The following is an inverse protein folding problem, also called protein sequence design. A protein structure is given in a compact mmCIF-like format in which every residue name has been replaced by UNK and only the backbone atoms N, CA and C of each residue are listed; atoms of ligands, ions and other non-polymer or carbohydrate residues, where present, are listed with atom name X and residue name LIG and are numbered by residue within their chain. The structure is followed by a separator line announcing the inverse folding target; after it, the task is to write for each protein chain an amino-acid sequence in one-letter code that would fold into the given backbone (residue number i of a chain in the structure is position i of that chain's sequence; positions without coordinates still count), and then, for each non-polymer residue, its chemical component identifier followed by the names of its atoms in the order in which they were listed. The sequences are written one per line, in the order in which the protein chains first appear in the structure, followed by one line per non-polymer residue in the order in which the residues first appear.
data_IF_964134961104
#
_entry.id   IF_964134961104
#
_cell.length_a   1.000
_cell.length_b   1.000
_cell.length_c   1.000
_cell.angle_alpha   90.00
_cell.angle_beta   90.00
_cell.angle_gamma   90.00
#
_symmetry.space_group_name_H-M   'P 1'
#
loop_
_entity.id
_entity.type
_entity.pdbx_description
1 polymer ?
#
# COMPACT_ATOMS: atom_id res chain seq x y z
N UNK A 1 -60.70 -18.80 -15.76
CA UNK A 1 -60.14 -18.46 -16.72
C UNK A 1 -58.90 -17.26 -16.18
N UNK A 2 -57.29 -17.86 -15.66
CA UNK A 2 -56.82 -16.94 -15.07
C UNK A 2 -55.25 -16.91 -15.43
N UNK A 3 -54.52 -15.89 -16.45
CA UNK A 3 -53.47 -15.97 -16.81
C UNK A 3 -52.22 -15.48 -15.85
N UNK A 4 -51.63 -16.06 -15.56
CA UNK A 4 -50.42 -16.14 -14.88
C UNK A 4 -49.74 -15.28 -15.80
N UNK A 5 -48.90 -14.04 -15.43
CA UNK A 5 -47.64 -13.95 -16.26
C UNK A 5 -46.47 -13.57 -15.88
N UNK A 6 -45.43 -14.33 -15.67
CA UNK A 6 -44.62 -14.48 -15.13
C UNK A 6 -43.39 -13.56 -15.16
N UNK A 7 -43.10 -12.33 -14.18
CA UNK A 7 -41.89 -12.14 -14.12
C UNK A 7 -40.44 -12.76 -13.62
N UNK A 8 -40.02 -12.93 -14.88
CA UNK A 8 -38.41 -13.46 -15.11
C UNK A 8 -37.39 -12.23 -15.86
N UNK A 9 -37.35 -11.11 -15.21
CA UNK A 9 -35.93 -10.75 -16.31
C UNK A 9 -35.43 -9.84 -15.72
N UNK A 10 -34.86 -9.33 -14.69
CA UNK A 10 -33.54 -8.01 -13.99
C UNK A 10 -32.72 -8.61 -13.46
N UNK A 11 -31.72 -9.78 -14.03
CA UNK A 11 -30.76 -10.35 -13.18
C UNK A 11 -29.56 -10.32 -13.99
N UNK A 12 -29.57 -9.91 -15.39
CA UNK A 12 -28.22 -10.01 -16.37
C UNK A 12 -27.79 -8.92 -16.46
N UNK A 13 -28.27 -7.56 -16.38
CA UNK A 13 -27.89 -6.37 -16.91
C UNK A 13 -26.67 -5.89 -15.64
N UNK A 14 -26.45 -6.03 -14.74
CA UNK A 14 -25.60 -4.79 -13.49
C UNK A 14 -23.83 -5.82 -13.93
N UNK A 15 -24.02 -7.06 -14.22
CA UNK A 15 -22.77 -8.10 -14.47
C UNK A 15 -22.34 -7.45 -15.99
N UNK A 16 -23.11 -7.42 -17.08
CA UNK A 16 -22.57 -6.39 -18.05
C UNK A 16 -21.56 -5.17 -18.38
N UNK A 17 -22.36 -4.43 -17.36
CA UNK A 17 -21.51 -2.79 -17.17
C UNK A 17 -20.58 -2.69 -16.35
N UNK A 18 -19.64 -3.90 -15.11
CA UNK A 18 -18.74 -3.97 -14.70
C UNK A 18 -17.91 -4.49 -15.53
N UNK A 19 -18.20 -5.26 -16.58
CA UNK A 19 -16.88 -5.66 -17.39
C UNK A 19 -16.95 -5.03 -18.97
N UNK A 20 -17.59 -4.31 -19.28
CA UNK A 20 -17.40 -3.12 -20.43
C UNK A 20 -16.67 -1.81 -19.74
N UNK A 21 -17.16 -1.39 -18.34
CA UNK A 21 -16.29 -0.68 -17.78
C UNK A 21 -14.50 -1.05 -18.17
N UNK A 22 -14.41 -2.13 -17.31
CA UNK A 22 -12.96 -2.45 -17.44
C UNK A 22 -12.21 -2.97 -18.61
N UNK A 23 -13.28 -3.47 -19.56
CA UNK A 23 -13.08 -3.07 -21.22
C UNK A 23 -12.50 -2.01 -22.08
N UNK A 24 -13.58 -0.67 -21.44
CA UNK A 24 -12.84 0.63 -21.53
C UNK A 24 -11.89 1.22 -21.28
N UNK A 25 -11.43 0.99 -20.39
CA UNK A 25 -10.06 1.51 -19.56
C UNK A 25 -8.67 0.61 -20.41
N UNK A 26 -9.01 -0.77 -20.25
CA UNK A 26 -8.05 -1.38 -21.34
C UNK A 26 -7.98 -0.76 -22.67
N UNK A 27 -8.52 -0.41 -23.71
CA UNK A 27 -8.84 -0.03 -24.45
C UNK A 27 -8.50 1.44 -24.68
N UNK A 28 -8.20 2.27 -23.68
CA UNK A 28 -7.52 3.67 -23.97
C UNK A 28 -5.97 3.52 -23.71
N UNK A 29 -5.45 2.04 -23.53
CA UNK A 29 -4.04 1.99 -23.07
C UNK A 29 -3.39 0.93 -24.65
N UNK A 30 -2.66 1.35 -25.40
CA UNK A 30 -2.26 0.80 -26.48
C UNK A 30 -1.20 -0.18 -25.76
N UNK A 31 -1.72 -1.86 -26.83
CA UNK A 31 -0.79 -2.54 -26.66
C UNK A 31 1.06 -2.55 -26.17
N UNK A 32 1.71 -1.30 -26.62
CA UNK A 32 2.57 -1.12 -26.49
C UNK A 32 3.06 -0.56 -24.94
N UNK A 33 1.93 -0.62 -24.60
CA UNK A 33 1.95 -0.14 -22.25
C UNK A 33 1.91 -1.73 -21.76
N UNK A 34 2.54 -1.46 -20.47
CA UNK A 34 2.74 -2.33 -19.58
C UNK A 34 1.15 -2.75 -18.81
N UNK A 35 0.51 -2.07 -18.58
CA UNK A 35 -0.82 -1.66 -18.23
C UNK A 35 -0.70 -2.24 -17.16
N UNK A 36 -2.23 -2.26 -16.48
CA UNK A 36 -3.01 -2.83 -15.04
C UNK A 36 -3.40 -4.20 -15.91
N UNK A 37 -2.87 -5.39 -15.58
CA UNK A 37 -3.39 -6.38 -16.24
C UNK A 37 -4.65 -7.04 -15.59
N UNK A 38 -4.77 -6.90 -14.10
CA UNK A 38 -6.22 -7.13 -13.50
C UNK A 38 -6.27 -6.44 -12.43
N UNK A 39 -7.29 -6.43 -11.73
CA UNK A 39 -7.66 -5.89 -10.55
C UNK A 39 -8.33 -7.19 -9.36
N UNK A 40 -7.76 -7.52 -8.15
CA UNK A 40 -7.47 -8.35 -7.05
C UNK A 40 -8.07 -7.58 -5.84
N UNK A 41 -8.99 -8.23 -5.40
CA UNK A 41 -10.05 -7.99 -4.45
C UNK A 41 -9.47 -8.55 -3.24
N UNK A 42 -8.74 -7.65 -2.52
CA UNK A 42 -8.18 -8.17 -0.71
C UNK A 42 -9.26 -7.81 0.09
N UNK A 43 -10.12 -8.76 0.94
CA UNK A 43 -10.82 -8.77 2.03
C UNK A 43 -10.06 -8.12 3.28
N UNK A 44 -11.17 -7.68 3.34
CA UNK A 44 -10.90 -6.74 4.76
C UNK A 44 -11.59 -6.76 6.27
N UNK A 45 -12.54 -7.38 6.11
CA UNK A 45 -13.66 -8.02 7.30
C UNK A 45 -12.56 -8.34 8.46
N UNK A 46 -12.56 -8.33 9.35
CA UNK A 46 -11.60 -8.75 10.90
C UNK A 46 -10.05 -8.40 10.43
N UNK A 47 -9.67 -7.38 9.90
CA UNK A 47 -7.98 -7.00 9.57
C UNK A 47 -7.40 -7.44 8.99
N UNK A 48 -7.46 -8.19 7.98
CA UNK A 48 -6.25 -9.36 7.21
C UNK A 48 -4.98 -8.34 7.36
N UNK A 49 -3.69 -9.50 7.50
CA UNK A 49 -2.44 -9.12 7.46
C UNK A 49 -1.44 -9.59 6.54
N UNK A 50 -0.87 -8.95 5.41
CA UNK A 50 -0.12 -9.46 4.53
C UNK A 50 0.66 -9.17 3.74
N UNK A 51 1.74 -9.47 3.38
CA UNK A 51 3.43 -9.21 3.47
C UNK A 51 4.30 -10.00 3.78
N UNK A 52 5.00 -10.89 2.90
CA UNK A 52 5.60 -12.00 3.62
C UNK A 52 6.77 -11.54 4.47
N UNK A 53 7.14 -9.96 4.40
CA UNK A 53 8.24 -9.36 5.04
C UNK A 53 8.14 -9.20 6.08
N UNK A 54 6.50 -9.01 7.04
CA UNK A 54 6.39 -8.81 7.94
C UNK A 54 5.26 -9.80 8.81
N UNK A 55 4.23 -10.18 7.71
CA UNK A 55 3.38 -11.09 8.11
C UNK A 55 2.94 -12.31 7.47
N UNK A 56 2.56 -13.34 8.17
CA UNK A 56 2.49 -14.79 7.93
C UNK A 56 1.97 -14.84 6.50
N UNK A 57 1.39 -14.07 5.46
CA UNK A 57 0.47 -14.39 4.67
C UNK A 57 0.64 -13.11 3.54
N UNK A 58 0.30 -13.48 2.21
CA UNK A 58 0.31 -13.05 0.55
C UNK A 58 -0.82 -12.88 -0.16
N UNK A 59 -1.15 -11.71 -0.90
CA UNK A 59 -2.17 -11.96 -1.78
C UNK A 59 -1.19 -12.87 -2.57
N UNK A 60 -2.73 -13.81 -3.45
CA UNK A 60 -2.30 -14.93 -4.42
C UNK A 60 -2.25 -13.71 -5.66
N UNK A 61 -1.04 -13.94 -5.87
CA UNK A 61 -0.32 -13.59 -7.22
C UNK A 61 0.17 -14.76 -8.02
N UNK A 62 0.21 -15.38 -9.21
CA UNK A 62 0.18 -15.83 -10.37
C UNK A 62 1.72 -15.59 -10.62
N UNK A 63 2.59 -16.69 -11.20
CA UNK A 63 3.83 -16.40 -11.73
C UNK A 63 3.89 -14.83 -12.61
N UNK A 64 5.38 -14.15 -12.11
CA UNK A 64 5.46 -12.82 -13.03
C UNK A 64 4.02 -11.86 -12.63
N UNK A 65 3.48 -11.77 -11.79
CA UNK A 65 3.08 -10.61 -11.21
C UNK A 65 3.25 -9.90 -9.71
N UNK A 66 3.05 -8.67 -10.71
CA UNK A 66 3.72 -7.90 -9.08
C UNK A 66 2.53 -6.88 -8.75
N UNK A 67 2.27 -6.32 -7.63
CA UNK A 67 1.63 -5.57 -6.98
C UNK A 67 2.78 -3.80 -6.16
N UNK A 68 1.98 -2.84 -7.01
CA UNK A 68 3.24 -1.61 -7.13
C UNK A 68 2.47 -0.96 -5.75
N UNK A 69 3.58 -0.85 -5.13
CA UNK A 69 3.06 0.02 -3.62
C UNK A 69 3.90 1.54 -3.12
N UNK A 70 3.29 2.46 -2.74
CA UNK A 70 4.17 3.86 -2.44
C UNK A 70 3.89 4.38 -1.18
N UNK A 71 5.08 4.48 -0.26
CA UNK A 71 4.80 5.02 1.18
C UNK A 71 5.23 6.32 1.20
N UNK A 72 5.33 7.36 2.01
CA UNK A 72 5.56 8.06 2.53
C UNK A 72 5.24 9.86 1.89
N UNK A 73 4.60 9.69 0.85
CA UNK A 73 3.86 10.87 0.12
C UNK A 73 2.60 11.28 0.57
N UNK A 74 2.14 12.10 -0.22
CA UNK A 74 2.69 12.74 -1.30
C UNK A 74 3.80 13.99 -1.48
N UNK A 75 4.56 14.03 -2.25
CA UNK A 75 5.38 15.06 -2.08
C UNK A 75 5.45 15.63 -3.60
N UNK A 76 5.61 17.08 -3.38
CA UNK A 76 5.44 18.13 -4.63
C UNK A 76 6.56 17.88 -5.51
N UNK A 77 7.44 17.25 -5.41
CA UNK A 77 9.02 17.19 -6.27
C UNK A 77 8.51 15.99 -7.37
N UNK A 78 8.33 14.88 -6.31
CA UNK A 78 8.81 13.63 -6.53
C UNK A 78 7.99 12.65 -6.95
N UNK A 79 6.42 12.93 -6.51
CA UNK A 79 5.10 12.45 -6.84
C UNK A 79 4.82 12.51 -8.49
N UNK A 80 4.77 13.98 -8.94
CA UNK A 80 4.22 13.86 -10.01
C UNK A 80 4.63 13.52 -10.75
N UNK A 81 6.39 12.83 -10.50
CA UNK A 81 7.24 12.09 -11.72
C UNK A 81 6.81 10.99 -11.63
N UNK A 82 6.44 10.41 -10.35
CA UNK A 82 6.40 8.89 -10.33
C UNK A 82 4.77 8.50 -10.54
N UNK A 83 3.46 9.54 -10.39
CA UNK A 83 2.24 9.58 -11.36
C UNK A 83 2.37 9.58 -12.91
N UNK A 84 3.56 10.30 -13.47
CA UNK A 84 3.61 10.72 -14.65
C UNK A 84 4.03 9.38 -15.49
N UNK A 85 5.29 8.49 -14.79
CA UNK A 85 5.79 7.39 -15.14
C UNK A 85 4.58 6.12 -15.23
N UNK A 86 3.52 6.15 -14.16
CA UNK A 86 2.82 4.99 -13.82
C UNK A 86 1.59 5.27 -15.40
N UNK A 87 0.87 6.52 -15.25
CA UNK A 87 0.12 7.07 -16.31
C UNK A 87 1.07 6.82 -17.78
N UNK A 88 2.04 7.02 -18.12
CA UNK A 88 2.59 6.92 -19.26
C UNK A 88 2.32 4.63 -19.24
N UNK A 89 2.61 5.00 -18.83
CA UNK A 89 2.76 2.87 -18.71
C UNK A 89 1.19 2.62 -18.12
N UNK A 90 0.07 3.06 -18.18
CA UNK A 90 -1.37 2.68 -17.87
C UNK A 90 -1.44 1.85 -16.44
N UNK A 91 -0.77 1.95 -15.32
CA UNK A 91 -0.78 1.16 -14.10
C UNK A 91 -1.05 1.49 -13.04
N UNK A 92 -2.15 1.12 -12.23
CA UNK A 92 -2.25 1.10 -11.21
C UNK A 92 -1.80 0.86 -9.87
N UNK A 93 -1.56 1.91 -8.87
CA UNK A 93 -0.96 1.53 -7.51
C UNK A 93 -1.27 1.88 -6.24
N UNK A 94 -0.67 1.53 -5.28
CA UNK A 94 -1.83 1.99 -4.05
C UNK A 94 -0.53 2.17 -3.21
N UNK A 95 -0.70 4.26 -2.82
CA UNK A 95 -0.07 4.98 -2.08
C UNK A 95 -0.51 4.90 -0.70
N UNK A 96 0.52 4.71 0.60
CA UNK A 96 0.43 4.72 1.73
C UNK A 96 0.78 5.84 2.22
N UNK A 97 -0.55 6.65 2.30
CA UNK A 97 -0.28 8.49 2.24
C UNK A 97 -0.12 9.08 4.05
N UNK A 98 0.75 10.03 4.38
CA UNK A 98 0.99 10.75 5.58
C UNK A 98 0.20 11.49 5.12
N UNK A 99 -0.69 11.58 6.14
CA UNK A 99 -1.97 12.75 6.45
C UNK A 99 -1.47 13.61 6.49
N UNK A 100 -0.27 13.98 7.06
CA UNK A 100 -0.05 15.14 7.24
C UNK A 100 0.39 15.99 5.56
N UNK A 101 1.02 15.66 4.73
CA UNK A 101 1.39 15.06 3.37
C UNK A 101 0.58 15.80 2.55
N UNK A 102 -0.69 15.40 3.07
CA UNK A 102 -2.32 15.10 2.67
C UNK A 102 -2.45 16.71 2.72
N UNK A 103 -2.79 16.84 3.84
CA UNK A 103 -3.22 17.90 4.37
C UNK A 103 -1.95 19.34 3.62
N UNK A 104 -0.90 18.84 3.52
CA UNK A 104 0.25 20.18 2.87
C UNK A 104 -0.17 20.15 1.29
N UNK A 105 -0.76 18.65 0.38
CA UNK A 105 -0.85 18.58 -0.89
C UNK A 105 -1.93 18.12 -1.30
N UNK A 106 -3.37 18.55 -0.90
CA UNK A 106 -4.19 17.73 -1.04
C UNK A 106 -4.74 17.90 -2.76
N UNK A 107 -4.30 18.91 -2.94
CA UNK A 107 -4.63 18.87 -4.95
C UNK A 107 -3.87 17.24 -5.76
N UNK A 108 -2.72 16.98 -5.19
CA UNK A 108 -2.00 15.87 -5.21
C UNK A 108 -2.34 14.19 -4.79
N UNK A 109 -2.72 14.49 -3.58
CA UNK A 109 -3.33 13.38 -2.96
C UNK A 109 -4.52 13.25 -4.04
N UNK A 110 -5.20 13.86 -4.38
CA UNK A 110 -6.30 13.76 -4.91
C UNK A 110 -6.39 13.74 -6.71
N UNK A 111 -5.22 14.06 -6.98
CA UNK A 111 -4.51 13.79 -8.75
C UNK A 111 -4.24 12.14 -8.57
N UNK A 112 -3.69 11.62 -7.37
CA UNK A 112 -3.79 10.03 -7.14
C UNK A 112 -4.85 8.87 -7.16
N UNK A 113 -5.96 9.63 -6.78
CA UNK A 113 -7.33 9.10 -6.89
C UNK A 113 -8.01 9.31 -8.20
N UNK A 114 -7.63 10.28 -8.69
CA UNK A 114 -8.40 10.81 -9.93
C UNK A 114 -7.42 9.79 -11.10
N UNK A 115 -6.49 9.81 -11.08
CA UNK A 115 -5.86 8.47 -12.15
C UNK A 115 -5.77 7.18 -11.54
N UNK A 116 -6.63 6.71 -10.79
CA UNK A 116 -7.45 5.66 -10.53
C UNK A 116 -6.12 4.81 -9.78
N UNK A 117 -5.85 5.44 -8.51
CA UNK A 117 -5.12 4.84 -8.10
C UNK A 117 -5.35 4.95 -6.47
N UNK A 118 -5.11 4.05 -5.30
CA UNK A 118 -5.37 3.54 -4.41
C UNK A 118 -4.18 4.99 -3.59
N UNK A 119 -5.49 5.90 -2.62
CA UNK A 119 -4.58 6.72 -1.42
C UNK A 119 -4.98 6.00 -0.20
N UNK A 120 -4.05 5.03 0.35
CA UNK A 120 -4.55 4.43 1.41
C UNK A 120 -3.67 5.11 2.91
N UNK A 121 -3.44 4.50 4.11
CA UNK A 121 -3.47 4.91 4.96
C UNK A 121 -1.85 4.89 5.47
N UNK A 122 -1.24 6.30 6.13
CA UNK A 122 0.21 5.76 6.65
C UNK A 122 0.31 6.64 7.93
N UNK A 123 -0.43 6.72 8.77
CA UNK A 123 -0.39 7.86 10.15
C UNK A 123 -0.77 9.44 9.14
N UNK A 124 -0.75 10.00 10.24
CA UNK A 124 -0.98 11.46 10.53
C UNK A 124 0.83 11.98 10.09
N UNK A 125 1.59 11.83 10.83
CA UNK A 125 2.73 12.30 11.92
C UNK A 125 3.80 10.99 11.12
N UNK A 126 3.73 9.30 10.95
CA UNK A 126 5.23 9.02 10.16
C UNK A 126 5.73 9.45 11.43
N UNK A 127 5.44 8.94 12.95
CA UNK A 127 6.47 9.19 14.17
C UNK A 127 7.83 8.81 14.20
N UNK A 128 8.67 9.25 14.91
CA UNK A 128 9.92 9.19 14.87
C UNK A 128 10.14 9.29 16.42
N UNK A 129 10.75 8.18 17.56
CA UNK A 129 10.21 6.84 16.77
C UNK A 129 9.08 6.37 15.85
N UNK A 130 9.11 5.44 16.58
CA UNK A 130 7.84 4.40 15.43
C UNK A 130 6.34 4.44 16.77
N UNK A 131 5.58 4.02 16.04
CA UNK A 131 4.17 3.84 16.96
C UNK A 131 4.12 3.11 18.34
N UNK A 132 5.10 2.69 18.62
CA UNK A 132 5.40 1.57 19.29
C UNK A 132 5.73 2.14 20.82
N UNK A 133 6.61 3.69 20.48
CA UNK A 133 6.84 3.90 21.51
C UNK A 133 5.76 5.33 22.15
N UNK A 134 4.91 4.83 21.50
CA UNK A 134 3.69 6.17 21.99
C UNK A 134 3.02 5.32 22.82
N UNK A 135 1.79 5.88 23.54
CA UNK A 135 0.81 5.39 24.16
C UNK A 135 0.01 4.74 23.60
N UNK A 136 -0.91 4.28 23.55
CA UNK A 136 -1.87 3.30 22.50
C UNK A 136 -2.83 4.72 22.37
N UNK A 137 -3.42 5.21 22.91
CA UNK A 137 -4.62 6.17 23.05
C UNK A 137 -3.48 7.72 22.01
N UNK A 138 -2.53 7.50 21.96
CA UNK A 138 -1.73 8.93 21.16
C UNK A 138 -1.90 7.75 19.59
N UNK A 139 -1.34 7.05 19.91
CA UNK A 139 -0.88 5.71 18.30
C UNK A 139 -2.47 6.20 17.69
N UNK A 140 -3.32 6.12 18.41
CA UNK A 140 -4.64 5.28 17.72
C UNK A 140 -5.30 7.14 17.22
N UNK A 141 -5.47 7.87 18.30
CA UNK A 141 -5.41 9.66 17.67
C UNK A 141 -4.38 9.64 16.28
N UNK A 142 -3.20 9.43 15.94
CA UNK A 142 -2.34 9.70 15.18
C UNK A 142 -3.14 8.97 13.80
N UNK A 143 -3.37 7.34 13.89
CA UNK A 143 -3.61 6.64 12.63
C UNK A 143 -5.32 7.59 12.31
N UNK A 144 -6.05 7.65 13.03
CA UNK A 144 -7.63 8.05 12.68
C UNK A 144 -7.39 9.61 12.19
N UNK A 145 -6.28 10.32 12.69
CA UNK A 145 -6.03 11.55 11.82
C UNK A 145 -5.74 11.60 10.40
N UNK A 146 -5.00 10.78 10.81
CA UNK A 146 -4.18 10.06 9.18
C UNK A 146 -5.23 9.96 8.22
N UNK A 147 -6.15 8.87 8.73
CA UNK A 147 -7.16 8.59 7.79
C UNK A 147 -8.58 9.76 7.73
N UNK A 148 -8.39 10.18 8.05
CA UNK A 148 -9.40 11.34 7.82
C UNK A 148 -8.89 12.38 7.50
N UNK A 149 -7.77 12.61 7.06
CA UNK A 149 -6.45 13.56 5.80
C UNK A 149 -6.86 13.20 5.15
N UNK A 150 -6.41 11.91 4.59
CA UNK A 150 -6.83 11.16 3.39
C UNK A 150 -8.31 11.14 2.95
N UNK A 151 -9.03 10.69 4.04
CA UNK A 151 -10.81 10.83 3.27
C UNK A 151 -11.01 12.21 2.56
N UNK A 152 -10.76 13.40 3.79
CA UNK A 152 -11.36 14.76 3.29
C UNK A 152 -10.33 15.29 2.12
N UNK A 153 -9.48 14.87 1.66
CA UNK A 153 -8.93 15.30 0.94
C UNK A 153 -8.48 14.68 -0.46
N UNK A 154 -8.45 13.68 -0.52
CA UNK A 154 -7.92 12.90 -1.40
C UNK A 154 -9.33 12.23 -1.85
N UNK A 155 -10.04 11.79 -1.46
CA UNK A 155 -11.56 11.34 -1.35
C UNK A 155 -12.50 12.63 -1.42
N UNK A 156 -12.40 13.95 -1.07
CA UNK A 156 -13.45 14.58 -1.10
C UNK A 156 -14.45 14.29 -0.05
N UNK A 157 -14.59 13.36 1.01
CA UNK A 157 -15.62 13.17 1.86
C UNK A 157 -15.30 14.65 3.31
N UNK A 158 -16.73 14.83 2.64
CA UNK A 158 -17.13 16.02 4.13
C UNK A 158 -17.77 15.88 5.31
N UNK A 159 -16.73 16.86 6.47
CA UNK A 159 -16.45 16.91 7.80
C UNK A 159 -17.31 17.65 8.16
N UNK A 160 -17.99 18.44 7.36
CA UNK A 160 -18.13 20.03 8.15
C UNK A 160 -19.26 19.93 8.96
N UNK A 161 -20.10 18.44 9.53
CA UNK A 161 -20.57 18.56 10.31
C UNK A 161 -19.94 17.81 11.76
N UNK A 162 -18.72 17.97 11.51
CA UNK A 162 -17.34 17.66 12.68
C UNK A 162 -16.74 16.36 12.16
N UNK A 163 -15.71 15.94 12.67
CA UNK A 163 -14.62 15.60 12.20
C UNK A 163 -15.15 13.97 13.30
N UNK A 164 -15.01 12.70 13.02
CA UNK A 164 -15.12 11.39 13.34
C UNK A 164 -13.87 11.16 14.83
N UNK A 165 -14.27 10.78 15.96
CA UNK A 165 -13.42 10.76 17.03
C UNK A 165 -13.37 9.17 17.22
N UNK A 166 -13.84 8.53 16.00
CA UNK A 166 -13.54 6.92 16.71
C UNK A 166 -13.85 6.42 14.90
N UNK A 167 -12.72 5.36 14.92
CA UNK A 167 -12.41 4.60 13.21
C UNK A 167 -14.02 4.05 12.97
N UNK A 168 -14.74 3.58 14.17
CA UNK A 168 -15.75 2.93 13.69
C UNK A 168 -16.81 4.06 13.08
N UNK A 169 -16.69 5.10 13.05
CA UNK A 169 -17.91 6.16 11.96
C UNK A 169 -17.11 6.63 10.69
N UNK A 170 -15.63 6.23 10.49
CA UNK A 170 -15.07 7.03 9.42
C UNK A 170 -15.36 5.89 8.26
N UNK A 171 -15.92 6.05 7.28
CA UNK A 171 -16.25 5.65 5.89
C UNK A 171 -15.03 5.59 5.36
N UNK A 172 -14.16 5.00 5.24
CA UNK A 172 -12.74 4.27 4.17
C UNK A 172 -13.06 4.26 2.69
N UNK A 173 -12.58 4.65 1.56
CA UNK A 173 -12.26 4.22 0.45
C UNK A 173 -11.35 3.36 0.05
N UNK A 174 -10.28 3.14 0.42
CA UNK A 174 -9.31 2.23 0.69
C UNK A 174 -8.62 1.91 2.02
N UNK A 175 -9.88 0.78 3.05
CA UNK A 175 -9.52 0.39 3.79
C UNK A 175 -8.04 -0.26 4.09
N UNK A 176 -7.14 0.27 3.95
CA UNK A 176 -5.75 -0.43 4.27
C UNK A 176 -5.13 0.48 4.55
N UNK A 177 -4.08 -0.29 5.28
CA UNK A 177 -3.09 0.61 6.29
C UNK A 177 -1.81 -0.05 6.30
N UNK A 178 -0.65 0.63 6.34
CA UNK A 178 0.31 0.02 6.63
C UNK A 178 1.20 0.93 7.88
N UNK A 179 1.70 0.27 8.95
CA UNK A 179 2.65 0.94 9.87
C UNK A 179 3.91 1.30 8.97
N UNK A 180 4.17 2.86 9.62
CA UNK A 180 5.30 3.30 9.31
C UNK A 180 6.29 2.44 9.98
N UNK A 181 7.78 2.06 9.36
CA UNK A 181 8.59 1.37 9.28
C UNK A 181 8.37 -0.39 10.20
N UNK A 182 7.10 -0.22 9.41
CA UNK A 182 6.48 -1.71 9.98
C UNK A 182 6.71 -2.18 11.28
N UNK A 183 6.10 -0.75 12.46
CA UNK A 183 6.58 -1.14 13.80
C UNK A 183 4.73 -1.09 14.12
N UNK A 184 4.48 -2.19 14.38
CA UNK A 184 3.43 -2.72 14.64
C UNK A 184 3.29 -2.78 16.91
N UNK A 185 2.15 -2.70 17.08
CA UNK A 185 0.97 -3.44 18.08
C UNK A 185 0.23 -4.51 18.41
N UNK A 186 0.30 -5.61 18.91
CA UNK A 186 -0.82 -6.13 19.34
C UNK A 186 -2.12 -5.49 19.48
N UNK A 187 -2.37 -4.49 20.31
CA UNK A 187 -3.31 -3.89 20.26
C UNK A 187 -3.87 -2.58 19.50
N UNK A 188 -3.12 -2.31 18.48
CA UNK A 188 -3.16 -1.50 17.16
C UNK A 188 -3.75 -2.45 16.19
N UNK A 189 -2.80 -3.58 15.90
CA UNK A 189 -3.59 -4.58 14.61
C UNK A 189 -5.18 -5.10 15.57
N UNK A 190 -5.66 -5.73 16.61
CA UNK A 190 -6.68 -5.61 17.04
C UNK A 190 -7.54 -4.78 16.79
N UNK A 191 -7.41 -3.61 17.20
CA UNK A 191 -8.47 -2.41 16.87
C UNK A 191 -8.29 -1.69 15.35
N UNK A 192 -7.37 -2.14 14.20
CA UNK A 192 -7.60 -2.42 13.09
C UNK A 192 -8.67 -2.97 12.72
N UNK A 193 -8.28 -4.51 12.82
CA UNK A 193 -8.95 -5.58 12.82
C UNK A 193 -10.93 -4.90 12.95
N UNK A 194 -10.99 -4.66 14.28
CA UNK A 194 -12.33 -4.52 14.80
C UNK A 194 -12.64 -3.40 13.90
N UNK A 195 -12.23 -2.72 12.94
CA UNK A 195 -12.74 -1.50 12.43
C UNK A 195 -12.44 -1.93 10.19
N UNK A 196 -12.28 -3.64 10.25
CA UNK A 196 -12.28 -3.77 9.19
C UNK A 196 -11.15 -3.17 8.25
N UNK A 197 -10.04 -3.04 8.84
CA UNK A 197 -9.16 -2.11 8.20
C UNK A 197 -7.79 -3.55 7.99
N UNK A 198 -7.62 -4.08 6.75
CA UNK A 198 -6.20 -4.49 6.00
C UNK A 198 -5.05 -4.23 6.80
N UNK A 199 -3.90 -4.97 7.12
CA UNK A 199 -2.83 -4.27 7.27
C UNK A 199 -2.04 -4.72 6.57
N UNK A 200 -1.02 -3.84 5.87
CA UNK A 200 -0.40 -4.42 4.55
C UNK A 200 1.34 -4.35 4.76
N UNK A 201 2.13 -5.16 5.30
CA UNK A 201 3.72 -5.28 5.22
C UNK A 201 3.78 -5.17 3.84
N UNK A 202 4.91 -6.04 3.11
CA UNK A 202 5.19 -5.91 2.07
C UNK A 202 5.69 -7.08 1.71
N UNK A 203 5.91 -8.07 0.46
CA UNK A 203 6.74 -8.64 -0.12
C UNK A 203 8.38 -8.81 -0.10
N UNK A 204 8.18 -7.47 -0.90
CA UNK A 204 9.43 -7.30 -1.97
C UNK A 204 9.91 -5.44 -1.39
N UNK A 205 10.71 -5.14 -1.26
CA UNK A 205 11.61 -3.34 -1.08
C UNK A 205 12.44 -3.34 -2.12
N UNK A 206 12.08 -2.06 -2.19
CA UNK A 206 13.37 -1.53 -2.91
C UNK A 206 14.59 -0.76 -2.09
N UNK A 207 14.83 -0.60 -1.15
CA UNK A 207 15.63 -0.50 0.05
C UNK A 207 15.85 1.12 0.01
N UNK A 208 15.04 1.99 -0.78
CA UNK A 208 15.35 3.23 -1.29
C UNK A 208 15.06 3.87 -0.39
N UNK A 209 14.76 3.96 1.32
CA UNK A 209 14.43 5.05 2.02
C UNK A 209 16.79 5.15 2.95
N UNK A 210 17.13 4.23 2.01
CA UNK A 210 19.00 4.37 1.66
C UNK A 210 19.30 5.44 0.67
N UNK A 211 19.86 6.39 0.87
CA UNK A 211 20.07 7.40 -0.81
C UNK A 211 20.85 6.42 -1.31
N UNK A 212 20.77 6.30 -2.66
CA UNK A 212 21.34 5.81 -3.74
C UNK A 212 20.94 6.26 -5.21
N UNK A 213 22.32 5.79 -6.02
CA UNK A 213 21.45 6.16 -7.39
C UNK A 213 20.56 5.29 -7.96
N UNK A 214 19.86 5.97 -9.00
CA UNK A 214 18.45 5.09 -10.03
C UNK A 214 18.72 4.00 -10.40
N UNK A 215 20.35 3.69 -11.09
CA UNK A 215 20.55 2.59 -11.46
C UNK A 215 20.46 1.19 -10.38
N UNK A 216 21.29 2.07 -9.39
CA UNK A 216 21.50 0.77 -7.97
C UNK A 216 20.20 0.70 -7.84
N UNK A 217 19.35 1.69 -7.54
CA UNK A 217 17.81 0.92 -6.99
C UNK A 217 17.03 0.08 -8.15
N UNK A 218 16.99 0.15 -9.06
CA UNK A 218 16.69 -0.24 -10.21
C UNK A 218 17.89 -1.77 -10.26
N UNK A 219 18.60 -1.92 -9.89
CA UNK A 219 18.97 -3.25 -10.10
C UNK A 219 18.84 -4.35 -8.61
N UNK A 220 18.55 -3.34 -7.38
CA UNK A 220 18.84 -4.36 -6.38
C UNK A 220 17.12 -4.59 -6.42
N UNK A 221 16.21 -3.70 -6.59
CA UNK A 221 14.58 -4.56 -6.72
C UNK A 221 14.55 -5.36 -8.04
N UNK A 222 14.90 -5.38 -9.19
CA UNK A 222 14.70 -6.04 -10.36
C UNK A 222 15.76 -7.50 -9.87
N UNK A 223 16.48 -7.63 -9.17
CA UNK A 223 17.56 -8.71 -8.63
C UNK A 223 16.36 -9.60 -7.45
N UNK A 224 15.92 -9.07 -6.84
CA UNK A 224 15.18 -9.13 -6.00
C UNK A 224 13.79 -9.86 -6.50
N UNK A 225 13.54 -9.26 -7.50
CA UNK A 225 12.06 -9.32 -7.84
C UNK A 225 12.25 -10.78 -8.74
N UNK A 226 13.65 -10.82 -9.29
CA UNK A 226 13.84 -12.15 -10.24
C UNK A 226 13.90 -13.29 -9.44
N UNK A 227 14.57 -13.33 -8.36
CA UNK A 227 14.60 -14.34 -7.13
C UNK A 227 13.47 -14.48 -6.77
N UNK A 228 12.00 -13.89 -6.75
CA UNK A 228 10.71 -13.97 -5.70
C UNK A 228 10.08 -14.75 -6.84
N UNK A 229 9.98 -14.39 -8.32
CA UNK A 229 8.65 -14.15 -9.21
C UNK A 229 8.11 -13.62 -9.63
N UNK A 230 7.55 -13.24 -8.10
CA UNK A 230 6.02 -12.10 -8.03
C UNK A 230 6.52 -11.55 -6.43
N UNK A 231 4.93 -10.75 -6.52
CA UNK A 231 5.10 -10.34 -5.00
C UNK A 231 4.65 -8.43 -4.77
N UNK A 232 3.86 -8.48 -3.61
CA UNK A 232 3.63 -6.75 -3.75
C UNK A 232 4.90 -6.10 -2.95
N UNK A 233 5.43 -5.01 -4.25
CA UNK A 233 6.90 -3.93 -4.00
C UNK A 233 6.85 -2.86 -3.06
N UNK A 234 7.28 -2.59 -2.67
CA UNK A 234 7.43 -1.30 -1.98
C UNK A 234 8.57 0.01 -2.21
N UNK A 235 8.10 0.89 -2.40
CA UNK A 235 9.15 2.13 -2.55
C UNK A 235 8.12 3.42 -1.80
N UNK A 236 8.75 4.25 -1.96
CA UNK A 236 8.48 5.52 -1.16
C UNK A 236 8.37 6.80 -2.40
N UNK A 237 7.61 7.01 -3.00
CA UNK A 237 7.15 8.50 -4.44
C UNK A 237 8.13 9.54 -3.55
N UNK A 238 8.37 9.37 -2.34
CA UNK A 238 8.96 11.00 -1.92
C UNK A 238 10.69 10.77 -2.16
N UNK A 239 10.89 9.95 -2.88
CA UNK A 239 12.64 9.52 -3.01
C UNK A 239 13.07 10.17 -4.79
N UNK A 240 13.95 11.17 -4.70
CA UNK A 240 14.07 11.64 -5.82
C UNK A 240 14.71 10.33 -6.39
N UNK A 241 15.89 9.30 -6.12
CA UNK A 241 16.38 8.08 -7.04
C UNK A 241 14.77 7.41 -7.46
N UNK A 242 13.83 6.78 -6.73
CA UNK A 242 12.76 6.12 -7.12
C UNK A 242 12.07 6.93 -8.12
N UNK A 243 12.03 8.07 -7.96
CA UNK A 243 10.88 9.10 -8.85
C UNK A 243 11.75 8.69 -10.25
N UNK A 244 12.70 9.36 -9.90
CA UNK A 244 13.65 8.78 -11.49
C UNK A 244 14.22 7.49 -12.41
N UNK A 245 14.25 6.93 -11.25
CA UNK A 245 14.33 5.05 -11.43
C UNK A 245 12.95 4.63 -12.24
N UNK A 246 11.96 4.89 -11.69
CA UNK A 246 10.49 4.42 -12.53
C UNK A 246 10.23 4.29 -14.18
N UNK A 247 10.41 5.14 -14.31
CA UNK A 247 10.06 4.77 -16.49
C UNK A 247 10.84 3.40 -16.25
N UNK A 248 12.37 4.03 -15.86
CA UNK A 248 13.07 2.47 -16.36
C UNK A 248 12.78 1.06 -16.05
N UNK A 249 12.10 0.97 -14.45
CA UNK A 249 11.42 0.27 -13.81
C UNK A 249 10.42 -0.44 -14.85
N UNK A 250 9.83 0.44 -14.94
CA UNK A 250 8.04 -0.28 -15.97
C UNK A 250 8.32 -0.96 -17.10
N UNK A 251 9.63 0.11 -17.46
CA UNK A 251 9.66 -0.85 -18.74
C UNK A 251 10.49 -2.09 -19.04
N UNK A 252 11.59 -2.09 -17.82
CA UNK A 252 11.96 -3.55 -17.16
C UNK A 252 11.24 -4.59 -17.19
N UNK A 253 9.99 -4.56 -16.23
CA UNK A 253 9.24 -4.74 -16.16
C UNK A 253 8.41 -5.68 -16.99
N UNK A 254 7.60 -4.75 -17.91
CA UNK A 254 7.53 -5.69 -19.32
C UNK A 254 8.07 -5.79 -20.33
N UNK A 255 9.63 -6.07 -20.08
CA UNK A 255 10.50 -6.43 -21.03
C UNK A 255 10.26 -8.19 -20.56
N UNK A 256 10.27 -8.11 -19.63
CA UNK A 256 10.84 -9.43 -18.56
C UNK A 256 9.20 -10.42 -18.76
N UNK A 257 8.41 -9.94 -19.07
CA UNK A 257 7.00 -10.15 -19.08
C UNK A 257 6.01 -10.26 -17.71
N UNK A 258 6.50 -8.99 -16.76
CA UNK A 258 5.67 -9.10 -15.25
C UNK A 258 4.30 -8.27 -15.83
N UNK A 259 3.67 -8.38 -15.19
CA UNK A 259 2.12 -8.38 -15.02
C UNK A 259 1.58 -7.18 -13.74
N UNK A 260 1.55 -6.32 -14.19
CA UNK A 260 1.10 -5.21 -12.43
C UNK A 260 -0.38 -6.00 -12.16
N UNK A 261 -0.95 -5.96 -11.25
CA UNK A 261 -1.93 -6.37 -10.49
C UNK A 261 -2.13 -5.10 -9.56
N UNK A 262 -3.65 -4.25 -9.62
CA UNK A 262 -4.13 -3.31 -8.41
C UNK A 262 -5.04 -3.96 -7.68
N UNK A 263 -4.64 -3.81 -6.48
CA UNK A 263 -5.96 -4.25 -5.61
C UNK A 263 -6.84 -3.33 -5.50
N UNK A 264 -8.04 -3.76 -4.35
CA UNK A 264 -9.20 -2.85 -3.92
C UNK A 264 -9.90 -3.48 -2.94
N UNK A 265 -10.68 -2.57 -2.25
CA UNK A 265 -11.46 -3.55 -0.80
C UNK A 265 -11.85 -4.17 -1.31
N UNK A 266 -12.78 -5.63 -1.29
CA UNK A 266 -13.19 -6.71 -1.10
C UNK A 266 -14.13 -7.14 -0.26
N UNK A 267 -15.28 -7.97 -0.48
CA UNK A 267 -15.91 -8.42 0.91
C UNK A 267 -15.14 -9.50 1.75
N UNK A 268 -15.41 -9.55 2.85
CA UNK A 268 -15.49 -11.04 3.77
C UNK A 268 -13.72 -10.71 4.22
N UNK A 269 -13.14 -12.20 4.50
CA UNK A 269 -11.76 -12.37 4.79
C UNK A 269 -10.67 -12.03 3.47
N UNK A 270 -11.00 -12.53 2.28
CA UNK A 270 -10.66 -12.04 1.03
C UNK A 270 -9.65 -13.80 1.22
N UNK A 271 -9.20 -14.14 -0.74
CA UNK A 271 -8.06 -15.21 -0.62
C UNK A 271 -6.68 -14.88 -0.09
N UNK A 272 -5.79 -16.01 0.72
CA UNK A 272 -4.50 -15.51 1.03
C UNK A 272 -3.41 -16.86 0.74
N UNK A 273 -2.53 -16.67 0.41
CA UNK A 273 -1.67 -17.86 0.59
C UNK A 273 -0.77 -17.45 1.90
N UNK A 274 -0.58 -18.86 2.31
CA UNK A 274 0.37 -18.92 3.86
C UNK A 274 1.61 -18.58 3.39
N UNK A 275 2.36 -18.38 4.73
CA UNK A 275 3.63 -18.37 4.45
C UNK A 275 4.35 -19.78 4.49
N UNK A 276 5.46 -19.70 3.61
CA UNK A 276 6.11 -20.72 3.73
C UNK A 276 6.46 -21.83 5.14
N UNK A 277 6.53 -22.99 5.34
CA UNK A 277 6.97 -23.61 6.33
C UNK A 277 8.41 -22.87 6.60
N UNK A 278 8.91 -22.70 8.09
CA UNK A 278 9.47 -22.05 8.69
C UNK A 278 9.55 -20.67 8.14
N UNK A 279 8.78 -19.53 7.58
CA UNK A 279 8.94 -18.28 7.40
C UNK A 279 9.01 -17.60 9.12
N UNK A 280 9.64 -16.76 9.22
CA UNK A 280 9.73 -15.60 10.17
C UNK A 280 10.20 -14.24 9.63
N UNK A 281 9.27 -13.22 10.31
CA UNK A 281 8.90 -12.25 9.62
C UNK A 281 10.48 -11.78 10.07
N UNK A 282 10.85 -10.77 9.04
CA UNK A 282 11.88 -10.07 8.40
C UNK A 282 12.18 -8.92 8.86
N UNK A 283 10.98 -7.75 9.34
CA UNK A 283 10.70 -6.46 10.14
C UNK A 283 10.87 -6.77 11.37
N UNK A 284 9.94 -8.10 11.86
CA UNK A 284 9.71 -8.25 13.36
C UNK A 284 11.41 -8.86 13.97
N UNK A 285 12.27 -8.98 13.61
CA UNK A 285 13.83 -9.33 13.40
C UNK A 285 14.38 -7.51 13.90
N UNK A 286 14.35 -6.61 13.16
CA UNK A 286 14.66 -5.43 13.15
C UNK A 286 14.31 -4.36 13.83
N UNK A 287 12.99 -4.79 14.22
CA UNK A 287 12.00 -3.69 15.40
C UNK A 287 12.36 -4.45 16.53
N UNK A 288 12.44 -5.65 16.81
CA UNK A 288 12.81 -6.53 18.11
C UNK A 288 14.78 -5.74 17.92
N UNK A 289 15.07 -5.39 17.58
CA UNK A 289 16.82 -4.86 17.68
C UNK A 289 16.70 -3.54 17.76
N UNK A 290 15.68 -3.16 17.86
CA UNK A 290 15.74 -1.72 18.00
C UNK A 290 15.26 -0.94 19.23
N UNK A 291 14.11 -2.29 19.90
CA UNK A 291 13.76 -1.95 21.45
C UNK A 291 14.60 -1.48 22.25
N UNK A 292 15.55 -2.14 22.49
CA UNK A 292 16.51 -1.77 23.36
C UNK A 292 17.66 -0.63 23.31
N UNK A 293 17.56 -0.02 22.00
CA UNK A 293 18.25 1.28 22.02
C UNK A 293 17.14 2.55 22.36
N UNK A 294 15.80 2.19 22.08
CA UNK A 294 14.90 3.72 22.32
C UNK A 294 14.68 3.12 23.32
N UNK A 295 14.79 1.76 24.79
CA UNK A 295 13.62 2.28 26.01
C UNK A 295 14.57 3.15 27.12
N UNK A 296 13.83 3.87 27.13
CA UNK A 296 14.31 4.86 28.07
C UNK A 296 14.65 4.42 29.82
N UNK A 297 14.63 3.23 30.10
CA UNK A 297 14.97 1.93 30.73
C UNK A 297 16.24 1.42 30.75
N UNK A 298 16.74 1.55 29.55
CA UNK A 298 17.90 0.93 29.55
C UNK A 298 19.48 1.65 29.63
N UNK A 299 20.08 1.45 30.24
CA UNK A 299 21.29 2.45 30.45
C UNK A 299 22.27 2.94 29.16
N UNK A 300 22.85 3.72 28.75
CA UNK A 300 23.20 4.03 27.98
C UNK A 300 24.36 3.61 27.09
N UNK A 301 24.51 2.92 25.86
CA UNK A 301 25.52 2.83 25.57
C UNK A 301 26.14 3.43 24.78
N UNK A 302 27.51 3.58 24.65
CA UNK A 302 27.81 4.68 23.69
C UNK A 302 28.61 3.63 23.20
N UNK A 303 28.44 4.36 21.48
CA UNK A 303 28.71 4.20 20.47
C UNK A 303 27.96 4.63 19.16
N UNK A 304 28.48 4.81 17.77
CA UNK A 304 28.04 5.82 16.63
C UNK A 304 27.15 4.77 15.56
N UNK A 305 26.47 5.57 14.85
CA UNK A 305 25.23 4.92 14.48
C UNK A 305 26.08 4.72 13.47
N UNK A 306 26.29 3.22 13.03
CA UNK A 306 26.52 1.95 11.97
C UNK A 306 25.40 1.47 11.27
N UNK A 307 24.57 1.62 10.58
CA UNK A 307 23.84 0.76 10.08
C UNK A 307 24.79 0.01 8.88
N UNK A 308 25.10 -1.09 9.62
CA UNK A 308 26.11 -2.11 8.56
C UNK A 308 24.97 -2.48 7.58
N UNK A 309 24.72 -2.84 6.38
CA UNK A 309 23.91 -2.92 5.46
C UNK A 309 23.86 -4.72 5.53
N UNK A 310 22.32 -4.62 5.60
CA UNK A 310 22.39 -6.33 5.84
C UNK A 310 22.77 -6.89 4.48
N UNK A 311 23.65 -8.30 4.36
CA UNK A 311 24.11 -8.56 2.95
C UNK A 311 23.27 -8.87 2.20
N UNK A 312 24.29 -9.18 1.46
CA UNK A 312 23.16 -9.15 -0.16
C UNK A 312 23.49 -10.12 -0.81
N UNK A 313 22.39 -11.50 -0.26
CA UNK A 313 22.70 -12.76 -0.49
C UNK A 313 21.23 -12.99 -1.59
#
# INVERSE_FOLDING_TARGET
MGQRLSCLSTGLAALAFVALANAAAAAECGPDKLGTSRVAEVGTQGGLLIGLKTYPAAIPLADHEVILTFDDGPDERTTPLVLKALADQCVRATFFAIGRKVDDQPALARREVEEGHNVAHHTYTHPQPTLTFMSESAARADILKGMIAVERDAYGQDFSAGEPTDLGRLKLHAPFFRFPGFADTADLRTWLADNNVAIFGTDLWASDWIEMKPDEELKVILGRLEKAGRGMLLFHDNRPWTAEMMPAFLAELKKRGYRVVHVVAGPGTGPTVPAPAGWVSETGRVTGALKPRFDKTAAPRPGPFAVEPAPVE
#
